data_IF_649425492259
#
_entry.id   IF_649425492259
#
_cell.length_a   1.000
_cell.length_b   1.000
_cell.length_c   1.000
_cell.angle_alpha   90.00
_cell.angle_beta   90.00
_cell.angle_gamma   90.00
#
_symmetry.space_group_name_H-M   'P 1'
#
loop_
_entity.id
_entity.type
_entity.pdbx_description
1 polymer ?
#
# COMPACT_ATOMS: atom_id res chain seq x y z
N UNK A 1 -19.56 -15.10 23.43
CA UNK A 1 -19.45 -13.51 23.33
C UNK A 1 -20.33 -13.36 22.29
N UNK A 2 -20.32 -12.51 21.74
CA UNK A 2 -21.35 -11.91 20.09
C UNK A 2 -20.44 -11.39 19.25
N UNK A 3 -20.57 -11.37 17.84
CA UNK A 3 -19.84 -10.59 17.26
C UNK A 3 -19.72 -9.10 17.61
N UNK A 4 -20.85 -8.43 18.14
CA UNK A 4 -20.72 -6.87 18.25
C UNK A 4 -20.30 -6.76 19.69
N UNK A 5 -19.96 -7.69 20.56
CA UNK A 5 -19.07 -7.89 21.80
C UNK A 5 -17.77 -7.90 21.61
N UNK A 6 -17.13 -8.61 20.55
CA UNK A 6 -15.79 -8.96 19.87
C UNK A 6 -15.66 -7.42 19.39
N UNK A 7 -16.44 -6.93 18.32
CA UNK A 7 -16.15 -5.84 17.74
C UNK A 7 -15.88 -4.63 18.73
N UNK A 8 -16.90 -4.51 19.35
CA UNK A 8 -16.80 -3.51 21.07
C UNK A 8 -15.31 -3.95 21.90
N UNK A 9 -14.85 -4.40 22.33
CA UNK A 9 -13.94 -5.03 23.09
C UNK A 9 -12.62 -4.32 22.15
N UNK A 10 -12.59 -4.64 20.87
CA UNK A 10 -11.42 -4.30 19.85
C UNK A 10 -11.32 -2.79 19.93
N UNK A 11 -12.59 -2.25 19.96
CA UNK A 11 -12.24 -0.50 19.73
C UNK A 11 -12.21 -0.27 21.19
N UNK A 12 -12.30 -0.56 21.93
CA UNK A 12 -12.27 -0.39 23.76
C UNK A 12 -10.71 -0.59 23.91
N UNK A 13 -10.27 -1.96 23.63
CA UNK A 13 -8.58 -2.05 23.35
C UNK A 13 -7.81 -0.69 22.74
N UNK A 14 -8.61 -0.36 21.34
CA UNK A 14 -7.26 0.09 20.62
C UNK A 14 -7.87 1.92 21.33
N UNK A 15 -8.47 2.45 21.80
CA UNK A 15 -9.23 3.76 22.30
C UNK A 15 -8.23 3.82 23.81
N UNK A 16 -8.36 2.69 24.38
CA UNK A 16 -7.67 2.52 26.13
C UNK A 16 -5.77 2.85 25.33
N UNK A 17 -5.64 2.46 24.52
CA UNK A 17 -3.93 2.17 24.07
C UNK A 17 -3.64 4.27 23.53
N UNK A 18 -4.67 5.08 22.37
CA UNK A 18 -4.58 5.70 21.48
C UNK A 18 -5.39 6.97 21.30
N UNK A 19 -6.35 6.94 22.47
CA UNK A 19 -7.65 7.75 22.83
C UNK A 19 -8.75 7.31 22.24
N UNK A 20 -10.06 8.23 22.84
CA UNK A 20 -11.09 8.00 21.98
C UNK A 20 -11.47 9.02 20.49
N UNK A 21 -11.58 7.84 19.76
CA UNK A 21 -11.81 8.14 18.64
C UNK A 21 -13.01 8.69 17.61
N UNK A 22 -14.27 8.37 18.37
CA UNK A 22 -15.63 8.51 17.89
C UNK A 22 -16.02 9.78 17.70
N UNK A 23 -15.91 10.61 18.83
CA UNK A 23 -16.23 12.26 17.83
C UNK A 23 -14.99 12.61 16.87
N UNK A 24 -13.77 12.39 16.79
CA UNK A 24 -12.81 12.71 15.59
C UNK A 24 -13.31 11.70 14.31
N UNK A 25 -14.12 10.81 14.46
CA UNK A 25 -14.47 10.26 13.23
C UNK A 25 -15.71 10.81 12.34
N UNK A 26 -16.43 11.46 13.38
CA UNK A 26 -17.65 11.56 13.20
C UNK A 26 -17.65 13.43 12.52
N UNK A 27 -16.35 13.98 12.73
CA UNK A 27 -16.31 15.57 12.57
C UNK A 27 -15.99 15.22 10.82
N UNK A 28 -15.72 14.07 11.02
CA UNK A 28 -15.54 13.69 9.13
C UNK A 28 -16.77 13.00 8.42
N UNK A 29 -17.78 12.59 9.17
CA UNK A 29 -19.00 11.95 8.69
C UNK A 29 -18.88 10.19 8.28
N UNK A 30 -17.86 9.82 9.67
CA UNK A 30 -17.62 8.75 9.72
C UNK A 30 -17.61 8.32 10.88
N UNK A 31 -18.09 6.81 11.40
CA UNK A 31 -18.35 6.32 12.38
C UNK A 31 -17.48 4.64 12.86
N UNK A 32 -17.33 4.57 14.29
CA UNK A 32 -16.72 3.47 14.85
C UNK A 32 -16.40 1.80 14.28
N UNK A 33 -17.93 2.09 12.93
CA UNK A 33 -18.13 0.34 12.44
C UNK A 33 -17.16 0.81 11.41
N UNK A 34 -16.97 2.23 10.56
CA UNK A 34 -16.38 2.04 9.83
C UNK A 34 -14.94 2.12 9.74
N UNK A 35 -14.28 2.29 10.80
CA UNK A 35 -12.82 2.23 11.11
C UNK A 35 -12.14 0.73 11.84
N UNK A 36 -13.26 0.22 12.08
CA UNK A 36 -12.98 -1.15 12.73
C UNK A 36 -13.34 -2.28 11.06
N UNK A 37 -13.85 -1.83 10.31
CA UNK A 37 -13.77 -2.68 9.09
C UNK A 37 -12.59 -2.06 8.29
N UNK A 38 -12.68 -0.88 7.93
CA UNK A 38 -11.41 -0.58 7.74
C UNK A 38 -9.61 -1.17 8.53
N UNK A 39 -10.10 -1.08 9.70
CA UNK A 39 -8.67 -2.02 10.55
C UNK A 39 -8.63 -3.16 9.53
N UNK A 40 -9.78 -3.59 9.99
CA UNK A 40 -9.95 -5.34 9.07
C UNK A 40 -9.31 -5.65 8.00
N UNK A 41 -9.78 -4.67 7.08
CA UNK A 41 -9.32 -4.12 5.27
C UNK A 41 -7.92 -4.49 5.27
N UNK A 42 -7.28 -3.40 6.34
CA UNK A 42 -5.71 -3.45 6.18
C UNK A 42 -4.89 -4.32 6.45
N UNK A 43 -5.51 -5.01 7.81
CA UNK A 43 -4.90 -6.86 8.75
C UNK A 43 -4.79 -7.73 7.03
N UNK A 44 -6.00 -7.93 6.78
CA UNK A 44 -6.15 -8.88 5.74
C UNK A 44 -5.56 -8.28 4.44
N UNK A 45 -5.62 -7.13 3.77
CA UNK A 45 -4.45 -7.11 2.74
C UNK A 45 -2.88 -6.88 3.28
N UNK A 46 -2.41 -6.57 3.99
CA UNK A 46 -0.91 -7.15 4.55
C UNK A 46 -0.62 -8.58 4.72
N UNK A 47 -1.53 -9.63 4.92
CA UNK A 47 -1.52 -10.79 5.56
C UNK A 47 -1.52 -11.55 3.71
N UNK A 48 -2.25 -10.62 3.00
CA UNK A 48 -2.71 -11.88 1.97
C UNK A 48 -1.14 -11.23 0.76
N UNK A 49 -0.71 -10.10 0.85
CA UNK A 49 0.51 -9.36 0.32
C UNK A 49 1.84 -10.21 0.63
N UNK A 50 1.67 -10.77 2.63
CA UNK A 50 2.50 -11.75 2.75
C UNK A 50 2.37 -13.06 2.16
N UNK A 51 1.75 -13.36 2.27
CA UNK A 51 1.28 -14.88 1.75
C UNK A 51 1.42 -15.13 0.16
N UNK A 52 1.03 -14.28 -0.13
CA UNK A 52 1.50 -13.90 -1.80
C UNK A 52 3.91 -13.93 -1.37
N UNK A 53 4.34 -13.35 -0.84
CA UNK A 53 5.05 -13.40 -0.86
C UNK A 53 6.17 -12.09 -1.29
N UNK A 54 5.14 -11.25 -1.71
CA UNK A 54 5.21 -9.57 -2.15
C UNK A 54 5.59 -8.77 -0.98
N UNK A 55 5.40 -8.86 0.22
CA UNK A 55 5.49 -8.32 1.24
C UNK A 55 6.22 -9.24 2.34
N UNK A 56 7.52 -9.28 3.03
CA UNK A 56 8.02 -10.13 3.77
C UNK A 56 8.66 -9.12 4.95
N UNK A 57 8.22 -9.70 6.20
CA UNK A 57 9.01 -9.39 7.70
C UNK A 57 8.50 -7.70 7.95
N UNK A 58 9.18 -6.79 7.46
CA UNK A 58 9.01 -5.24 8.02
C UNK A 58 8.88 -5.09 7.12
N UNK A 59 9.25 -5.32 5.56
CA UNK A 59 8.89 -4.37 4.51
C UNK A 59 7.95 -4.26 3.97
N UNK A 60 7.47 -3.06 3.03
CA UNK A 60 6.54 -2.51 2.71
C UNK A 60 4.80 -1.80 3.28
N UNK A 61 4.42 -1.27 2.89
CA UNK A 61 3.36 -0.79 4.05
C UNK A 61 1.81 -1.15 2.76
N UNK A 62 1.26 -0.57 3.73
CA UNK A 62 -0.36 -0.28 3.11
C UNK A 62 -1.42 0.79 3.53
N UNK A 63 -1.76 1.48 2.86
CA UNK A 63 -3.04 1.93 3.13
C UNK A 63 -4.48 2.23 2.57
N UNK A 64 -5.21 2.62 3.20
CA UNK A 64 -6.88 2.56 2.86
C UNK A 64 -7.26 3.84 3.04
N UNK A 65 -8.35 4.65 2.00
CA UNK A 65 -8.88 5.78 2.53
C UNK A 65 -10.55 5.37 2.90
N UNK A 66 -10.13 5.80 3.99
CA UNK A 66 -11.51 6.07 4.77
C UNK A 66 -12.48 7.45 4.55
N UNK A 67 -13.43 7.65 3.68
CA UNK A 67 -14.28 8.63 3.18
C UNK A 67 -13.06 9.54 2.47
N UNK A 68 -13.46 10.81 2.19
CA UNK A 68 -12.68 11.78 2.18
C UNK A 68 -11.56 12.60 2.29
N UNK A 69 -11.57 12.69 3.30
CA UNK A 69 -10.60 13.08 4.10
C UNK A 69 -9.36 12.52 5.35
N UNK A 70 -9.87 10.98 5.53
CA UNK A 70 -9.41 10.41 6.00
C UNK A 70 -8.48 9.23 5.78
N UNK A 71 -7.41 8.54 6.06
CA UNK A 71 -7.09 7.01 5.94
C UNK A 71 -6.28 6.47 6.60
N UNK A 72 -6.60 5.13 6.83
CA UNK A 72 -5.61 4.22 7.89
C UNK A 72 -4.51 3.72 6.94
N UNK A 73 -3.07 3.64 7.66
CA UNK A 73 -1.58 3.51 7.17
C UNK A 73 -1.47 2.36 8.43
N UNK A 74 -0.84 1.69 7.46
CA UNK A 74 0.12 0.61 8.52
C UNK A 74 1.17 1.37 9.22
N UNK A 75 1.52 1.41 10.68
CA UNK A 75 2.56 1.53 11.24
C UNK A 75 4.23 1.38 11.00
N UNK A 76 5.02 2.21 11.00
CA UNK A 76 6.35 2.03 10.97
C UNK A 76 6.97 1.04 11.83
N UNK A 77 7.78 -0.18 11.24
CA UNK A 77 8.38 -0.77 12.06
C UNK A 77 7.89 -2.62 12.28
N UNK A 78 6.45 -2.65 11.69
CA UNK A 78 5.84 -4.00 12.46
C UNK A 78 5.91 -4.73 11.37
N UNK A 79 5.55 -6.44 11.85
CA UNK A 79 5.50 -7.34 10.89
C UNK A 79 4.11 -7.61 10.02
N UNK A 80 4.12 -6.96 8.77
CA UNK A 80 3.16 -6.57 8.04
C UNK A 80 2.13 -8.01 7.76
N UNK A 81 2.66 -9.31 8.19
CA UNK A 81 1.82 -10.98 8.08
C UNK A 81 1.12 -11.15 9.18
N UNK A 82 1.31 -10.25 10.57
CA UNK A 82 1.05 -10.69 11.51
C UNK A 82 0.20 -9.48 12.19
N UNK A 83 -0.19 -8.04 11.92
CA UNK A 83 -0.89 -7.15 11.78
C UNK A 83 -1.59 -7.40 13.07
N UNK A 84 -1.60 -6.34 14.18
CA UNK A 84 -3.34 -6.47 15.18
C UNK A 84 -3.82 -5.00 14.96
N UNK A 85 -5.00 -4.46 15.46
CA UNK A 85 -5.12 -3.85 15.32
C UNK A 85 -4.70 -2.29 15.75
N UNK A 86 -4.08 -2.21 16.83
CA UNK A 86 -2.77 -1.21 17.05
C UNK A 86 -1.79 -1.28 16.20
N UNK A 87 -1.78 -2.20 15.24
CA UNK A 87 -0.41 -1.42 14.10
C UNK A 87 -0.87 -0.85 12.87
N UNK A 88 -1.89 0.03 12.88
CA UNK A 88 -2.38 0.65 12.16
C UNK A 88 -2.66 2.23 12.39
N UNK A 89 -1.99 3.10 12.02
CA UNK A 89 -3.30 4.23 12.24
C UNK A 89 -3.79 5.07 11.43
N UNK A 90 -4.78 6.25 12.29
CA UNK A 90 -5.44 6.66 11.24
C UNK A 90 -5.26 8.45 11.89
N UNK A 91 -5.03 8.65 9.62
CA UNK A 91 -4.59 9.80 9.22
C UNK A 91 -5.30 10.39 8.55
N UNK A 92 -4.68 12.18 8.15
CA UNK A 92 -5.69 12.76 7.32
C UNK A 92 -4.80 12.79 5.99
N UNK A 93 -5.83 12.82 5.05
CA UNK A 93 -5.38 12.72 3.60
C UNK A 93 -3.96 13.66 2.87
N UNK A 94 -3.56 14.67 3.74
CA UNK A 94 -2.41 15.14 3.96
C UNK A 94 -1.24 14.30 4.74
N UNK A 95 -1.31 13.53 5.21
CA UNK A 95 -0.15 12.60 5.84
C UNK A 95 -0.29 12.70 7.02
N UNK A 96 -1.10 13.88 7.85
CA UNK A 96 -0.63 13.98 9.25
C UNK A 96 -1.66 13.03 10.29
N UNK A 97 -0.85 12.26 11.25
CA UNK A 97 -1.26 11.73 12.31
C UNK A 97 -2.87 12.64 13.41
N UNK A 98 -3.47 11.92 13.04
CA UNK A 98 -4.44 12.03 13.73
C UNK A 98 -4.88 10.90 15.44
N UNK A 99 -4.96 9.84 15.54
CA UNK A 99 -4.44 8.47 16.07
C UNK A 99 -3.91 7.66 15.96
N UNK A 100 -3.67 7.01 16.97
CA UNK A 100 -2.93 5.63 16.94
C UNK A 100 -0.69 5.57 16.92
N UNK A 101 -0.63 4.67 16.08
CA UNK A 101 0.92 4.42 16.24
C UNK A 101 1.80 5.51 15.65
N UNK A 102 2.72 5.62 15.62
CA UNK A 102 3.86 6.32 14.39
C UNK A 102 3.74 5.81 12.82
N UNK A 103 3.03 6.52 11.98
CA UNK A 103 2.94 6.65 10.69
C UNK A 103 4.27 5.95 9.62
N UNK A 104 4.06 5.21 8.99
CA UNK A 104 4.72 4.52 7.89
C UNK A 104 5.68 5.84 7.50
N UNK A 105 7.32 5.45 8.09
CA UNK A 105 8.38 6.82 7.03
C UNK A 105 7.65 7.23 5.52
N UNK A 106 6.73 6.11 4.91
CA UNK A 106 7.07 6.31 3.03
C UNK A 106 5.13 6.96 3.02
N UNK A 107 4.57 7.43 4.22
CA UNK A 107 3.27 7.61 4.31
C UNK A 107 3.07 9.16 3.30
N UNK A 108 4.02 9.80 3.25
CA UNK A 108 4.24 11.13 2.11
C UNK A 108 4.09 10.39 0.60
N UNK A 109 5.00 9.49 0.44
CA UNK A 109 4.73 8.63 -1.19
C UNK A 109 2.81 8.24 -1.62
N UNK A 110 2.06 7.68 -0.33
CA UNK A 110 0.88 7.33 -0.49
C UNK A 110 -0.11 8.77 -0.48
N UNK A 111 0.34 9.74 0.05
CA UNK A 111 -0.44 10.84 0.01
C UNK A 111 -0.20 11.20 -1.35
N UNK A 112 0.82 11.22 -2.02
CA UNK A 112 1.24 11.63 -3.63
C UNK A 112 0.24 10.82 -4.35
N UNK A 113 0.61 9.72 -4.27
CA UNK A 113 -0.51 8.92 -5.27
C UNK A 113 -1.47 8.80 -4.89
N UNK A 114 -2.56 8.93 -3.59
CA UNK A 114 -4.05 9.43 -3.15
C UNK A 114 -4.15 10.44 -4.59
N UNK A 115 -3.23 11.91 -4.55
CA UNK A 115 -3.57 12.93 -5.12
C UNK A 115 -3.58 12.84 -6.49
N UNK A 116 -2.39 11.91 -7.46
CA UNK A 116 -2.69 11.41 -8.56
C UNK A 116 -3.94 10.90 -9.26
N UNK A 117 -4.40 9.60 -7.91
CA UNK A 117 -5.32 9.14 -8.55
C UNK A 117 -7.03 9.44 -7.34
N UNK A 118 -6.95 10.07 -7.63
CA UNK A 118 -8.70 10.46 -6.98
C UNK A 118 -9.58 9.46 -6.60
N UNK A 119 -9.59 8.64 -7.31
CA UNK A 119 -10.40 7.39 -7.17
C UNK A 119 -9.52 6.02 -6.81
N UNK A 120 -8.93 6.08 -6.22
CA UNK A 120 -8.17 5.23 -5.45
C UNK A 120 -8.60 5.08 -4.42
N UNK A 121 -8.87 3.93 -3.90
CA UNK A 121 -9.11 3.67 -2.55
C UNK A 121 -7.52 3.16 -1.14
N UNK A 122 -7.05 2.10 -1.81
CA UNK A 122 -6.09 1.23 -1.60
C UNK A 122 -4.86 1.86 -2.20
N UNK A 123 -3.59 1.83 -1.65
CA UNK A 123 -2.32 2.17 -1.79
C UNK A 123 -1.16 1.65 -1.00
N UNK A 124 -0.72 0.37 -2.06
CA UNK A 124 0.25 -1.19 -1.49
C UNK A 124 1.24 -0.45 -1.82
N UNK A 125 2.35 -1.01 -1.05
CA UNK A 125 3.95 -0.29 -1.28
C UNK A 125 4.64 -1.98 -0.79
N UNK A 126 4.99 -2.59 -1.46
CA UNK A 126 5.73 -4.10 -1.54
C UNK A 126 6.83 -4.26 -2.17
N UNK A 127 7.86 -5.69 -1.59
CA UNK A 127 8.87 -5.52 -2.38
C UNK A 127 8.81 -6.67 -3.08
N UNK A 128 8.24 -7.28 -4.02
CA UNK A 128 8.46 -8.23 -4.72
C UNK A 128 9.45 -8.70 -5.71
N UNK A 129 9.52 -9.57 -5.07
CA UNK A 129 11.09 -9.99 -5.63
C UNK A 129 11.66 -10.46 -6.64
N UNK A 130 10.82 -11.27 -7.81
CA UNK A 130 11.20 -11.71 -8.82
C UNK A 130 11.11 -10.19 -9.40
N UNK A 131 10.44 -9.26 -9.05
CA UNK A 131 10.31 -8.05 -10.21
C UNK A 131 11.70 -6.98 -9.55
N UNK A 132 11.93 -7.05 -8.38
CA UNK A 132 13.01 -6.37 -8.21
C UNK A 132 14.60 -7.17 -8.37
N UNK A 133 14.71 -8.83 -8.78
CA UNK A 133 16.03 -9.24 -9.47
C UNK A 133 15.65 -9.07 -10.91
N UNK A 134 14.75 -8.65 -11.65
CA UNK A 134 14.62 -8.48 -13.12
C UNK A 134 15.30 -7.57 -13.02
N UNK A 135 14.50 -5.90 -12.21
CA UNK A 135 15.06 -4.73 -12.11
C UNK A 135 16.66 -4.54 -12.09
N UNK A 136 17.23 -5.54 -11.45
CA UNK A 136 19.01 -5.79 -11.39
C UNK A 136 19.53 -6.73 -12.35
N UNK A 137 18.86 -7.17 -12.88
CA UNK A 137 19.09 -7.95 -14.51
C UNK A 137 19.07 -7.06 -15.57
N UNK A 138 18.32 -6.13 -15.63
CA UNK A 138 18.36 -5.48 -16.65
C UNK A 138 18.36 -3.92 -16.26
N UNK A 139 19.40 -3.60 -15.45
CA UNK A 139 20.06 -2.13 -14.54
C UNK A 139 20.55 -1.44 -16.12
N UNK A 140 20.09 -0.01 -16.15
CA UNK A 140 20.17 1.01 -17.08
C UNK A 140 19.37 0.45 -17.96
N UNK A 141 18.46 -0.38 -18.31
CA UNK A 141 17.42 -0.70 -19.30
C UNK A 141 16.10 -0.75 -18.64
N UNK A 142 15.74 -0.34 -17.88
CA UNK A 142 14.39 -0.81 -16.75
C UNK A 142 13.06 -0.56 -17.87
N UNK A 143 13.03 0.32 -18.97
CA UNK A 143 12.23 0.12 -20.08
C UNK A 143 11.80 -1.22 -20.80
N UNK A 144 12.93 -2.26 -20.46
CA UNK A 144 12.67 -3.70 -21.04
C UNK A 144 11.61 -4.35 -19.98
N UNK A 145 11.31 -3.69 -18.50
CA UNK A 145 10.63 -5.11 -17.83
C UNK A 145 9.06 -5.02 -18.32
N UNK A 146 9.13 -6.51 -18.38
CA UNK A 146 7.39 -6.96 -19.18
C UNK A 146 7.31 -7.04 -20.05
N UNK A 147 8.47 -6.99 -20.88
CA UNK A 147 8.79 -6.62 -22.26
C UNK A 147 9.02 -8.37 -22.85
N UNK A 148 7.58 -9.28 -23.47
CA UNK A 148 7.72 -10.14 -23.76
C UNK A 148 6.96 -10.09 -24.48
N UNK A 149 6.88 -11.22 -25.69
CA UNK A 149 5.82 -11.90 -26.54
C UNK A 149 4.74 -12.52 -26.18
N UNK A 150 3.93 -12.21 -25.14
CA UNK A 150 2.80 -12.59 -24.64
C UNK A 150 1.86 -11.32 -24.35
N UNK A 151 0.61 -12.13 -24.80
CA UNK A 151 -0.96 -11.18 -25.11
C UNK A 151 -0.75 -10.30 -23.49
N UNK A 152 -1.00 -11.18 -22.29
CA UNK A 152 -0.99 -10.53 -20.67
C UNK A 152 0.63 -9.78 -20.48
N UNK A 153 1.90 -10.09 -21.44
CA UNK A 153 2.57 -8.90 -21.05
C UNK A 153 2.14 -7.23 -21.67
N UNK A 154 1.52 -7.57 -22.78
CA UNK A 154 1.14 -6.77 -23.75
C UNK A 154 -0.13 -5.91 -22.86
N UNK A 155 -1.17 -6.89 -22.38
CA UNK A 155 -1.70 -6.04 -21.58
C UNK A 155 -1.44 -5.36 -20.00
N UNK A 156 -0.51 -5.88 -19.50
CA UNK A 156 0.05 -5.25 -17.92
C UNK A 156 0.95 -4.38 -18.29
N UNK A 157 2.08 -4.45 -19.26
CA UNK A 157 3.28 -3.83 -19.08
C UNK A 157 2.69 -2.14 -19.55
N UNK A 158 2.03 -1.53 -19.74
CA UNK A 158 1.50 -0.35 -20.10
C UNK A 158 0.68 0.30 -18.32
N UNK A 159 0.41 -0.93 -17.64
CA UNK A 159 -0.10 -0.47 -16.34
C UNK A 159 1.14 -0.34 -15.45
N UNK A 160 2.50 -0.26 -15.58
CA UNK A 160 4.17 -0.32 -15.01
C UNK A 160 4.33 0.94 -15.88
N UNK A 161 4.57 1.63 -14.56
CA UNK A 161 5.05 3.46 -14.85
C UNK A 161 6.87 2.97 -14.12
N UNK A 162 7.81 3.71 -14.12
CA UNK A 162 8.90 3.91 -13.11
C UNK A 162 8.81 5.25 -12.60
N UNK A 163 9.44 5.10 -11.48
CA UNK A 163 9.88 6.29 -10.50
C UNK A 163 11.54 6.28 -10.26
N UNK A 164 12.20 7.28 -10.39
CA UNK A 164 13.84 7.05 -9.89
C UNK A 164 14.21 6.42 -9.25
N UNK A 165 15.44 6.18 -8.88
CA UNK A 165 16.34 5.76 -7.34
C UNK A 165 16.11 7.41 -6.49
N UNK A 166 15.64 7.26 -5.24
CA UNK A 166 15.33 8.02 -4.48
C UNK A 166 15.43 7.78 -2.76
N UNK A 167 16.52 7.92 -2.00
CA UNK A 167 15.84 7.37 -0.54
C UNK A 167 14.48 7.27 -0.23
N UNK A 168 14.33 6.36 0.52
CA UNK A 168 13.11 5.65 1.08
C UNK A 168 12.71 6.59 2.14
N UNK A 169 11.39 6.82 1.61
CA UNK A 169 10.75 8.48 2.80
C UNK A 169 10.95 9.21 2.43
N UNK A 170 11.71 9.56 1.23
CA UNK A 170 11.85 11.48 1.56
C UNK A 170 11.26 11.25 0.55
N UNK A 171 10.94 12.84 0.04
CA UNK A 171 9.87 13.31 -0.72
C UNK A 171 10.57 13.40 -1.45
N UNK A 172 11.42 13.62 -2.43
CA UNK A 172 11.89 13.12 -3.80
C UNK A 172 11.36 11.39 -4.06
N UNK A 173 11.16 10.94 -3.66
CA UNK A 173 10.82 9.60 -3.89
C UNK A 173 9.07 9.89 -4.22
N UNK A 174 8.77 10.55 -3.08
CA UNK A 174 6.93 10.61 -3.02
C UNK A 174 6.40 11.53 -4.33
N UNK A 175 6.98 12.30 -4.47
CA UNK A 175 6.82 13.13 -5.83
C UNK A 175 7.34 12.67 -7.25
N UNK A 176 8.15 11.72 -7.37
CA UNK A 176 8.85 10.64 -8.22
C UNK A 176 7.63 9.78 -8.41
N UNK A 177 7.09 9.18 -7.18
CA UNK A 177 5.86 8.03 -7.49
C UNK A 177 4.82 8.67 -7.67
N UNK A 178 4.66 9.82 -7.19
CA UNK A 178 3.08 10.61 -7.45
C UNK A 178 3.27 11.03 -9.07
N UNK A 179 4.33 11.38 -9.61
CA UNK A 179 4.27 12.03 -11.12
C UNK A 179 4.00 10.79 -12.02
N UNK A 180 4.39 9.47 -11.27
CA UNK A 180 4.37 8.23 -12.37
C UNK A 180 3.53 7.70 -12.22
N UNK A 181 2.62 7.78 -11.11
CA UNK A 181 1.42 7.14 -10.66
C UNK A 181 0.36 8.05 -11.44
N UNK A 182 0.03 9.55 -11.96
CA UNK A 182 -0.51 10.08 -13.30
C UNK A 182 -1.19 8.83 -14.59
N UNK A 183 0.29 7.86 -14.52
CA UNK A 183 0.34 7.45 -16.00
C UNK A 183 -0.58 5.40 -16.02
N UNK A 184 -0.09 5.35 -14.73
CA UNK A 184 -0.18 4.32 -14.43
C UNK A 184 -0.79 3.30 -13.15
N UNK A 185 -1.21 2.48 -13.19
CA UNK A 185 -2.07 2.25 -11.67
C UNK A 185 -0.31 1.52 -10.39
N UNK A 186 0.49 0.88 -11.18
CA UNK A 186 1.91 0.51 -10.61
C UNK A 186 2.98 1.72 -10.96
N UNK A 187 3.41 1.55 -9.95
CA UNK A 187 5.31 2.32 -10.60
C UNK A 187 6.09 1.44 -9.15
N UNK A 188 6.92 1.08 -10.41
CA UNK A 188 8.02 0.49 -9.98
C UNK A 188 9.09 1.70 -9.44
N UNK A 189 9.43 1.77 -8.15
CA UNK A 189 11.10 2.25 -7.81
C UNK A 189 12.01 1.68 -8.00
N UNK A 190 12.89 2.52 -8.58
CA UNK A 190 13.83 1.91 -9.40
C UNK A 190 14.70 1.87 -7.23
N UNK A 191 15.32 0.45 -7.33
CA UNK A 191 16.41 -0.26 -6.28
C UNK A 191 15.75 -0.21 -4.71
N UNK A 192 14.25 -0.24 -5.12
CA UNK A 192 13.49 -0.49 -3.78
C UNK A 192 12.19 -1.28 -4.06
N UNK A 193 11.15 -0.49 -4.87
CA UNK A 193 10.27 -2.13 -4.67
C UNK A 193 9.26 -1.73 -5.54
N UNK A 194 7.92 -1.67 -5.64
CA UNK A 194 6.46 -1.55 -6.00
C UNK A 194 5.51 -0.43 -5.21
N UNK A 195 4.55 0.39 -5.57
CA UNK A 195 3.97 1.06 -5.38
C UNK A 195 2.70 0.90 -6.59
N UNK A 196 1.55 0.31 -5.68
CA UNK A 196 0.41 0.01 -6.55
C UNK A 196 -1.07 0.61 -5.30
N UNK A 197 -1.69 1.30 -6.68
CA UNK A 197 -3.20 2.08 -6.67
C UNK A 197 -4.12 1.37 -6.99
N UNK A 198 -4.95 0.82 -5.97
CA UNK A 198 -6.45 0.84 -6.67
C UNK A 198 -7.91 1.20 -6.25
N UNK A 199 -8.68 0.80 -6.47
CA UNK A 199 -9.93 1.57 -6.50
C UNK A 199 -10.61 0.33 -5.59
N UNK A 200 -10.15 -1.16 -5.09
CA UNK A 200 -10.00 -1.66 -3.94
C UNK A 200 -9.17 -1.99 -3.51
N UNK A 201 -9.07 -2.85 -2.62
CA UNK A 201 -7.89 -3.52 -1.78
C UNK A 201 -7.41 -4.83 -3.28
N UNK A 202 -8.41 -5.81 -3.07
CA UNK A 202 -8.34 -6.51 -4.26
C UNK A 202 -7.83 -6.26 -5.49
N UNK A 203 -7.82 -5.17 -6.36
CA UNK A 203 -7.52 -4.67 -7.25
C UNK A 203 -6.05 -4.05 -6.97
N UNK A 204 -5.85 -3.60 -5.71
CA UNK A 204 -4.13 -3.24 -5.63
C UNK A 204 -2.78 -4.27 -5.52
N UNK A 205 -3.81 -5.48 -5.24
CA UNK A 205 -3.46 -6.59 -4.51
C UNK A 205 -3.06 -7.45 -5.79
N UNK A 206 -4.49 -7.14 -7.12
CA UNK A 206 -4.25 -8.02 -7.93
C UNK A 206 -3.34 -7.65 -8.52
N UNK A 207 -3.17 -6.43 -8.86
CA UNK A 207 -2.28 -5.32 -9.84
C UNK A 207 -0.35 -5.95 -9.48
N UNK A 208 -0.23 -5.99 -7.82
CA UNK A 208 1.09 -6.44 -7.45
C UNK A 208 1.29 -7.70 -8.24
N UNK A 209 0.36 -8.96 -8.10
CA UNK A 209 0.83 -10.02 -7.94
C UNK A 209 1.05 -10.25 -9.63
N UNK A 210 0.23 -9.41 -10.45
CA UNK A 210 0.58 -9.89 -11.72
C UNK A 210 1.60 -9.03 -12.21
N UNK A 211 2.09 -8.13 -11.66
CA UNK A 211 3.60 -7.46 -12.28
C UNK A 211 4.67 -8.69 -11.78
N UNK A 212 4.51 -9.27 -10.57
CA UNK A 212 5.49 -10.18 -10.17
C UNK A 212 5.73 -11.24 -10.88
N UNK A 213 4.34 -11.91 -11.44
CA UNK A 213 4.18 -12.92 -12.06
C UNK A 213 4.59 -13.09 -13.33
N UNK A 214 4.91 -11.79 -14.02
CA UNK A 214 5.06 -11.07 -15.05
C UNK A 214 6.76 -11.26 -15.21
N UNK A 215 7.11 -10.33 -13.88
CA UNK A 215 8.37 -10.68 -13.90
C UNK A 215 9.31 -12.13 -13.57
N UNK A 216 8.78 -12.30 -12.99
CA UNK A 216 8.97 -14.13 -12.81
C UNK A 216 9.04 -15.09 -13.98
N UNK A 217 8.03 -15.03 -14.72
CA UNK A 217 8.07 -15.41 -16.47
C UNK A 217 9.62 -14.76 -16.93
N UNK A 218 9.68 -13.35 -17.13
CA UNK A 218 10.61 -12.64 -17.97
C UNK A 218 12.15 -13.11 -17.46
N UNK A 219 12.34 -13.27 -16.31
CA UNK A 219 13.59 -14.11 -15.25
C UNK A 219 13.63 -15.54 -16.08
N UNK A 220 12.81 -16.31 -16.48
CA UNK A 220 13.22 -17.57 -16.94
C UNK A 220 13.76 -17.55 -17.88
N UNK A 221 13.29 -16.38 -18.81
CA UNK A 221 13.40 -16.28 -20.47
C UNK A 221 14.78 -15.68 -20.82
N UNK A 222 15.14 -14.39 -19.77
CA UNK A 222 16.84 -14.04 -19.99
C UNK A 222 18.03 -14.47 -19.19
#
# INVERSE_FOLDING_TARGET
MTQAQARQARLEAWQARFGRIGALLADFGLDEASFLDGLDQVKHGCRQAWLAGVMTGFNGNLSLRLGKHLMLVTASGIAKGHMEDGDAALAKMDGSLLAGPALSSETAMHVAVYKARPEARCVLHTHPGCLLALSVKLAGRLGGMLDMPLFEAAMWRPKLAIAGAFPPGSQELADSVGKAAEKAPAVFMEGHGLCTAGTSLAEALGVTEQMEHLAEIQLRLI
#
